data_IF_843124912050
#
_entry.id   IF_843124912050
#
_cell.length_a   1.000
_cell.length_b   1.000
_cell.length_c   1.000
_cell.angle_alpha   90.00
_cell.angle_beta   90.00
_cell.angle_gamma   90.00
#
_symmetry.space_group_name_H-M   'P 1'
#
loop_
_entity.id
_entity.type
_entity.pdbx_description
1 polymer ?
#
# COMPACT_ATOMS: atom_id res chain seq x y z
N UNK A 1 13.69 -3.09 27.60
CA UNK A 1 13.16 -1.59 26.71
C UNK A 1 11.77 -2.51 25.90
N UNK A 2 10.70 -1.80 25.93
CA UNK A 2 9.59 -2.13 25.52
C UNK A 2 9.48 -2.57 23.87
N UNK A 3 10.47 -1.55 23.59
CA UNK A 3 10.75 -1.64 21.92
C UNK A 3 11.41 -2.77 21.70
N UNK A 4 12.23 -3.50 22.08
CA UNK A 4 13.07 -4.22 22.18
C UNK A 4 12.72 -5.82 21.84
N UNK A 5 11.74 -5.89 23.07
CA UNK A 5 11.00 -7.02 23.74
C UNK A 5 9.61 -7.11 22.69
N UNK A 6 8.45 -5.95 22.15
CA UNK A 6 7.98 -6.57 21.57
C UNK A 6 8.13 -6.87 19.54
N UNK A 7 9.53 -6.18 19.61
CA UNK A 7 10.11 -6.69 18.12
C UNK A 7 10.66 -8.00 18.27
N UNK A 8 11.22 -8.77 19.31
CA UNK A 8 11.03 -10.06 19.66
C UNK A 8 10.01 -11.09 19.50
N UNK A 9 9.00 -10.46 20.19
CA UNK A 9 7.52 -11.08 20.28
C UNK A 9 7.21 -11.22 18.79
N UNK A 10 7.26 -9.92 18.03
CA UNK A 10 6.85 -10.20 16.75
C UNK A 10 8.17 -10.83 15.56
N UNK A 11 8.99 -10.85 15.55
CA UNK A 11 10.18 -11.77 14.97
C UNK A 11 9.77 -13.26 15.35
N UNK A 12 10.03 -13.56 16.69
CA UNK A 12 9.42 -15.44 17.00
C UNK A 12 7.78 -16.06 16.76
N UNK A 13 7.31 -14.82 16.65
CA UNK A 13 6.14 -15.10 15.63
C UNK A 13 5.32 -15.47 14.03
N UNK A 14 6.76 -14.63 13.29
CA UNK A 14 7.36 -15.36 11.77
C UNK A 14 7.49 -16.69 12.28
N UNK A 15 6.95 -17.60 11.80
CA UNK A 15 6.83 -19.08 11.70
C UNK A 15 7.92 -19.49 10.70
N UNK A 16 8.20 -18.85 9.60
CA UNK A 16 9.25 -18.90 8.33
C UNK A 16 9.79 -17.93 7.25
N UNK A 17 11.26 -18.05 7.79
CA UNK A 17 12.45 -17.11 6.81
C UNK A 17 12.34 -15.75 6.97
N UNK A 18 13.20 -15.14 7.45
CA UNK A 18 13.73 -13.76 7.31
C UNK A 18 14.15 -13.83 6.09
N UNK A 19 13.50 -13.32 5.21
CA UNK A 19 14.17 -12.82 4.15
C UNK A 19 14.71 -11.65 4.10
N UNK A 20 16.49 -11.59 3.04
CA UNK A 20 16.95 -10.83 3.12
C UNK A 20 15.88 -9.53 2.80
N UNK A 21 15.90 -8.13 3.49
CA UNK A 21 15.18 -7.23 3.38
C UNK A 21 16.08 -6.48 1.63
N UNK A 22 15.19 -7.23 0.62
CA UNK A 22 15.33 -6.26 -0.68
C UNK A 22 14.65 -5.32 -1.43
N UNK A 23 15.00 -4.56 -2.49
CA UNK A 23 14.38 -3.61 -2.98
C UNK A 23 14.35 -4.06 -4.62
N UNK A 24 13.42 -3.85 -5.30
CA UNK A 24 13.36 -4.05 -6.70
C UNK A 24 12.78 -3.42 -7.24
N UNK A 25 13.32 -2.83 -8.27
CA UNK A 25 12.53 -1.40 -8.96
C UNK A 25 11.25 -2.24 -9.80
N UNK A 26 10.23 -1.66 -9.84
CA UNK A 26 9.61 -1.47 -10.55
C UNK A 26 9.10 -0.44 -11.32
N UNK A 27 7.72 -1.26 -11.93
CA UNK A 27 7.48 0.05 -13.57
C UNK A 27 5.69 0.69 -12.80
N UNK A 28 5.34 1.95 -13.22
CA UNK A 28 3.70 2.64 -13.36
C UNK A 28 2.91 1.21 -13.77
N UNK A 29 1.60 1.03 -13.03
CA UNK A 29 0.66 0.14 -13.31
C UNK A 29 -0.18 0.83 -14.44
N UNK A 30 -0.04 -0.11 -15.68
CA UNK A 30 -0.68 0.68 -16.40
C UNK A 30 -2.51 0.25 -16.42
N UNK A 31 -2.90 -1.11 -15.80
CA UNK A 31 -4.05 -1.53 -15.78
C UNK A 31 -4.35 -1.75 -14.38
N UNK A 32 -4.63 -1.23 -13.54
CA UNK A 32 -4.52 -1.56 -12.13
C UNK A 32 -5.82 -2.49 -11.55
N UNK A 33 -5.65 -3.13 -11.02
CA UNK A 33 -6.74 -4.71 -10.72
C UNK A 33 -7.34 -4.47 -9.58
N UNK A 34 -8.88 -3.29 -9.98
CA UNK A 34 -9.89 -3.58 -8.69
C UNK A 34 -10.66 -4.82 -8.40
N UNK A 35 -11.13 -5.17 -7.30
CA UNK A 35 -11.43 -6.27 -7.52
C UNK A 35 -12.96 -6.04 -6.93
N UNK A 36 -14.09 -7.16 -6.63
CA UNK A 36 -15.28 -6.59 -6.25
C UNK A 36 -16.15 -6.75 -7.71
N UNK A 37 -17.26 -7.04 -7.13
CA UNK A 37 -18.50 -7.04 -8.75
C UNK A 37 -19.56 -5.68 -8.37
N UNK A 38 -19.13 -4.76 -7.20
CA UNK A 38 -20.06 -3.29 -7.24
C UNK A 38 -19.21 -2.86 -7.92
N UNK A 39 -20.25 -1.23 -7.91
CA UNK A 39 -19.47 -0.28 -8.79
C UNK A 39 -18.25 0.07 -7.66
N UNK A 40 -17.21 0.65 -8.62
CA UNK A 40 -16.12 1.27 -7.87
C UNK A 40 -16.73 2.50 -6.87
N UNK A 41 -17.21 2.69 -5.46
CA UNK A 41 -17.45 3.72 -5.27
C UNK A 41 -16.53 4.83 -5.12
N UNK A 42 -17.65 5.90 -5.88
CA UNK A 42 -16.89 7.18 -5.91
C UNK A 42 -15.25 7.65 -5.97
N UNK A 43 -14.68 7.50 -6.47
CA UNK A 43 -13.15 8.58 -6.51
C UNK A 43 -13.31 10.17 -5.74
N UNK A 44 -14.16 10.54 -5.49
CA UNK A 44 -14.76 11.82 -5.47
C UNK A 44 -13.73 12.13 -4.10
N UNK A 45 -14.01 11.56 -2.79
CA UNK A 45 -13.74 11.99 -1.47
C UNK A 45 -12.21 11.95 -1.64
N UNK A 46 -11.71 11.20 -2.41
CA UNK A 46 -9.86 11.24 -2.76
C UNK A 46 -9.52 12.65 -4.02
N UNK A 47 -10.34 13.26 -4.41
CA UNK A 47 -10.26 13.81 -5.57
C UNK A 47 -10.45 15.06 -4.91
N UNK A 48 -11.31 15.14 -4.15
CA UNK A 48 -11.79 16.22 -3.06
C UNK A 48 -10.73 17.03 -2.16
N UNK A 49 -9.74 16.11 -2.05
CA UNK A 49 -8.85 16.25 -1.28
C UNK A 49 -8.27 17.82 -1.76
N UNK A 50 -7.90 18.38 -0.57
CA UNK A 50 -7.55 20.14 -0.72
C UNK A 50 -6.23 19.85 -1.37
N UNK A 51 -5.52 20.65 -2.35
CA UNK A 51 -4.08 20.59 -3.02
C UNK A 51 -3.58 22.04 -2.91
N UNK A 52 -2.24 22.36 -3.27
CA UNK A 52 -1.59 23.31 -3.09
C UNK A 52 -0.97 23.39 -4.73
N UNK A 53 -2.15 24.71 -5.48
CA UNK A 53 -1.59 24.86 -6.47
C UNK A 53 -0.01 24.97 -6.87
N UNK A 54 0.85 24.27 -7.25
CA UNK A 54 1.87 24.19 -8.06
C UNK A 54 1.99 24.64 -9.39
N UNK A 55 3.12 25.50 -9.52
CA UNK A 55 3.34 25.69 -11.43
C UNK A 55 4.00 24.30 -11.73
N UNK A 56 3.54 23.74 -12.80
CA UNK A 56 4.29 22.77 -13.66
C UNK A 56 4.00 21.46 -12.40
N UNK A 57 3.10 21.28 -11.78
CA UNK A 57 3.20 19.97 -11.33
C UNK A 57 3.43 18.86 -11.50
N UNK A 58 2.65 18.91 -12.69
CA UNK A 58 2.99 17.38 -13.54
C UNK A 58 4.23 16.68 -13.72
N UNK A 59 4.99 17.90 -14.30
CA UNK A 59 6.56 17.70 -14.83
C UNK A 59 7.41 17.76 -13.67
N UNK A 60 6.74 18.71 -12.27
CA UNK A 60 7.65 18.56 -10.86
C UNK A 60 7.63 16.73 -10.36
N UNK A 61 6.55 16.78 -10.45
CA UNK A 61 5.71 15.10 -10.06
C UNK A 61 7.33 13.98 -10.26
N UNK A 62 7.30 13.79 -9.29
CA UNK A 62 8.38 12.34 -9.33
C UNK A 62 7.67 11.09 -8.60
N UNK A 63 7.26 10.25 -9.77
CA UNK A 63 6.61 8.68 -9.56
C UNK A 63 8.24 7.50 -9.47
N UNK A 64 7.87 7.13 -8.38
CA UNK A 64 8.52 5.52 -7.84
C UNK A 64 8.02 4.48 -7.58
N UNK A 65 8.24 3.63 -8.92
CA UNK A 65 7.51 2.39 -8.49
C UNK A 65 8.57 1.17 -7.85
N UNK A 66 8.35 0.46 -6.65
CA UNK A 66 9.31 -0.15 -6.27
C UNK A 66 8.78 -1.37 -5.50
N UNK A 67 9.19 -2.53 -5.31
CA UNK A 67 8.71 -3.88 -4.65
C UNK A 67 9.78 -3.81 -3.50
N UNK A 68 9.06 -3.95 -1.79
CA UNK A 68 9.96 -4.63 -0.89
C UNK A 68 9.98 -5.75 -0.93
N UNK A 69 10.39 -6.54 -1.08
CA UNK A 69 10.70 -8.18 -0.09
C UNK A 69 10.75 -8.06 1.04
N UNK A 70 9.47 -8.73 1.58
CA UNK A 70 8.97 -8.90 2.97
C UNK A 70 8.76 -10.00 4.19
N UNK A 71 9.00 -10.93 3.13
CA UNK A 71 8.05 -12.35 3.40
C UNK A 71 9.09 -13.15 2.13
N UNK A 72 8.80 -15.11 2.53
CA UNK A 72 8.95 -15.71 1.22
C UNK A 72 7.86 -15.47 0.33
N UNK A 73 7.60 -15.95 -0.50
CA UNK A 73 5.86 -16.50 -1.87
C UNK A 73 5.93 -14.81 -2.17
N UNK A 74 4.77 -15.23 -3.41
CA UNK A 74 3.95 -14.03 -4.34
C UNK A 74 3.47 -13.31 -3.60
N UNK A 75 2.93 -13.28 -2.13
CA UNK A 75 2.59 -12.27 -1.10
C UNK A 75 3.65 -11.58 -0.38
N UNK A 76 4.83 -11.80 -0.78
CA UNK A 76 5.53 -11.73 0.07
C UNK A 76 6.07 -10.53 -0.83
N UNK A 77 6.05 -10.30 -2.18
CA UNK A 77 6.48 -9.55 -2.72
C UNK A 77 5.63 -7.90 -2.57
N UNK A 78 5.89 -6.88 -1.91
CA UNK A 78 5.08 -5.83 -1.14
C UNK A 78 5.31 -4.79 -2.14
N UNK A 79 4.09 -3.83 -3.03
CA UNK A 79 4.07 -3.13 -4.16
C UNK A 79 3.96 -1.84 -3.62
N UNK A 80 4.81 -1.12 -3.87
CA UNK A 80 5.07 0.60 -3.30
C UNK A 80 4.96 1.03 -4.65
N UNK A 81 3.97 2.47 -4.38
CA UNK A 81 3.92 3.34 -4.96
C UNK A 81 4.28 5.01 -4.19
N UNK A 82 5.49 5.40 -4.53
CA UNK A 82 5.88 6.71 -4.16
C UNK A 82 5.68 8.20 -4.50
N UNK A 83 5.37 8.98 -4.55
CA UNK A 83 4.82 10.49 -4.79
C UNK A 83 5.68 11.36 -4.30
N UNK A 84 6.47 12.30 -5.30
CA UNK A 84 7.47 13.44 -4.12
C UNK A 84 7.07 14.54 -5.65
N UNK A 85 7.31 15.85 -4.93
CA UNK A 85 7.82 16.75 -5.79
C UNK A 85 9.70 16.47 -6.35
N UNK A 86 9.98 17.21 -7.32
CA UNK A 86 10.98 17.43 -7.99
C UNK A 86 11.43 18.68 -6.87
N UNK A 87 11.47 19.01 -5.52
CA UNK A 87 12.15 20.36 -4.93
C UNK A 87 13.38 20.64 -4.75
N UNK A 88 14.58 21.66 -4.84
CA UNK A 88 15.06 21.44 -4.28
C UNK A 88 15.60 22.60 -2.80
N UNK A 89 14.41 22.04 -2.19
CA UNK A 89 14.46 22.32 -1.15
C UNK A 89 14.84 20.93 -0.03
N UNK A 90 15.30 20.84 0.98
CA UNK A 90 16.42 20.29 1.93
C UNK A 90 15.58 18.44 1.91
N UNK A 91 16.68 17.68 2.16
CA UNK A 91 17.22 16.44 1.93
C UNK A 91 16.03 15.64 2.42
N UNK A 92 16.05 16.07 3.93
CA UNK A 92 14.66 15.06 4.48
C UNK A 92 13.09 15.99 4.36
N UNK A 93 12.09 14.99 3.76
CA UNK A 93 10.54 15.52 3.73
C UNK A 93 9.69 14.58 4.53
N UNK A 94 8.87 15.12 5.33
CA UNK A 94 7.73 14.33 6.21
C UNK A 94 7.95 13.31 4.96
N UNK A 95 7.36 11.63 5.70
CA UNK A 95 6.53 10.65 4.57
C UNK A 95 5.03 10.31 5.36
N UNK A 96 4.19 10.23 4.13
CA UNK A 96 2.90 9.40 4.86
C UNK A 96 2.95 8.58 4.14
N UNK A 97 2.13 7.70 4.68
CA UNK A 97 1.97 6.16 3.94
C UNK A 97 0.46 5.81 4.33
N UNK A 98 0.00 6.14 3.27
CA UNK A 98 -1.80 5.61 3.46
C UNK A 98 -1.98 4.70 2.53
N UNK A 99 -3.24 3.82 3.30
CA UNK A 99 -3.90 2.49 2.60
C UNK A 99 -4.69 2.41 2.14
N UNK A 100 -4.73 1.83 1.25
CA UNK A 100 -6.40 2.05 0.50
C UNK A 100 -7.37 0.79 1.08
N UNK A 101 -8.34 1.01 0.90
CA UNK A 101 -9.65 0.61 1.59
C UNK A 101 -9.72 -0.90 0.50
N UNK A 102 -10.37 -1.89 1.53
CA UNK A 102 -10.45 -3.67 0.86
C UNK A 102 -11.04 -3.19 -0.63
N UNK A 103 -10.91 -3.83 -1.38
CA UNK A 103 -11.48 -4.05 -2.97
C UNK A 103 -10.49 -3.22 -4.17
N UNK A 104 -9.96 -2.29 -3.47
CA UNK A 104 -8.85 -1.01 -4.46
C UNK A 104 -7.79 -1.59 -4.74
N UNK A 105 -7.08 -0.60 -4.89
CA UNK A 105 -5.32 -0.72 -5.55
C UNK A 105 -4.51 0.40 -4.89
N UNK A 106 -3.33 0.46 -4.03
CA UNK A 106 -2.30 1.85 -4.09
C UNK A 106 -2.69 2.78 -5.47
N UNK A 107 -3.05 2.68 -6.57
CA UNK A 107 -3.33 3.62 -7.67
C UNK A 107 -4.50 4.31 -7.26
N UNK A 108 -5.63 3.25 -7.01
CA UNK A 108 -6.45 4.14 -6.49
C UNK A 108 -6.39 5.63 -5.70
N UNK A 109 -5.76 5.34 -4.70
CA UNK A 109 -5.34 6.73 -3.74
C UNK A 109 -4.40 7.43 -4.95
N UNK A 110 -4.35 7.59 -5.78
CA UNK A 110 -3.13 8.49 -6.48
C UNK A 110 -3.59 9.99 -6.37
N UNK A 111 -5.32 10.37 -6.40
CA UNK A 111 -5.28 11.93 -6.23
C UNK A 111 -4.77 12.21 -5.18
N UNK A 112 -5.13 11.16 -3.99
CA UNK A 112 -4.49 11.95 -2.12
C UNK A 112 -3.18 11.48 -2.55
N UNK A 113 -2.54 10.78 -3.26
CA UNK A 113 -1.17 11.18 -3.05
C UNK A 113 -0.48 12.51 -3.66
N UNK A 114 -0.87 12.75 -4.83
CA UNK A 114 -0.98 14.06 -5.48
C UNK A 114 -1.36 15.03 -5.05
N UNK A 115 -2.21 14.86 -3.79
CA UNK A 115 -2.75 16.08 -2.91
C UNK A 115 -1.39 16.14 -1.38
N UNK A 116 -1.24 15.55 -1.38
CA UNK A 116 -0.12 15.42 -0.31
C UNK A 116 1.49 15.71 -1.02
N UNK A 117 1.59 15.55 -1.98
CA UNK A 117 2.68 15.38 -2.76
C UNK A 117 3.11 17.28 -2.86
N UNK A 118 1.81 17.85 -3.51
CA UNK A 118 1.48 19.22 -3.52
C UNK A 118 1.65 20.16 -2.38
N UNK A 119 1.83 19.03 -1.13
CA UNK A 119 2.44 19.53 0.10
C UNK A 119 3.37 20.02 0.36
N UNK A 120 4.82 19.01 -0.15
CA UNK A 120 6.01 18.94 -0.06
C UNK A 120 6.25 17.82 0.88
N UNK A 121 5.22 16.89 1.02
CA UNK A 121 5.34 15.45 1.60
C UNK A 121 6.04 14.42 0.69
N UNK A 122 6.53 13.34 1.50
CA UNK A 122 6.55 12.01 0.21
C UNK A 122 5.45 11.21 0.57
N UNK A 123 4.18 10.90 -0.60
CA UNK A 123 3.35 10.23 -0.27
C UNK A 123 3.49 8.83 -0.54
N UNK A 124 3.07 8.05 0.43
CA UNK A 124 3.39 6.74 -0.12
C UNK A 124 2.24 5.77 0.11
N UNK A 125 1.80 4.93 -1.13
CA UNK A 125 0.79 4.05 -0.96
C UNK A 125 1.35 2.67 -1.40
N UNK A 126 0.70 1.66 -0.15
CA UNK A 126 1.01 0.12 -0.37
C UNK A 126 -0.38 -0.92 -1.13
N UNK A 127 0.33 -1.91 -1.85
CA UNK A 127 -0.86 -2.86 -2.11
C UNK A 127 -0.99 -3.86 -0.98
N UNK A 128 -2.23 -3.78 0.00
CA UNK A 128 -2.68 -4.90 1.09
C UNK A 128 -2.20 -6.07 0.05
N UNK A 129 -2.28 -7.23 1.10
CA UNK A 129 -2.23 -8.82 0.96
C UNK A 129 -3.71 -8.85 -0.42
N UNK A 130 -3.21 -9.83 -1.20
CA UNK A 130 -4.34 -9.99 -2.19
C UNK A 130 -4.54 -8.81 -2.87
N UNK A 131 -4.59 -7.99 -3.41
CA UNK A 131 -4.81 -6.47 -3.60
C UNK A 131 -3.89 -6.00 -4.48
N UNK A 132 -4.46 -5.10 -5.58
CA UNK A 132 -3.61 -4.68 -6.79
C UNK A 132 -2.66 -5.56 -7.44
N UNK A 133 -0.99 -5.24 -7.57
CA UNK A 133 -0.80 -6.27 -8.17
C UNK A 133 -0.53 -7.34 -7.12
N UNK A 134 -0.69 -7.68 -6.17
CA UNK A 134 -0.95 -9.06 -5.18
C UNK A 134 -2.08 -10.03 -5.46
N UNK A 135 -2.99 -9.46 -6.42
CA UNK A 135 -4.09 -10.23 -6.27
C UNK A 135 -3.97 -11.03 -8.10
N UNK A 136 -4.36 -11.92 -8.48
CA UNK A 136 -4.47 -12.55 -9.65
C UNK A 136 -5.61 -12.68 -10.14
N UNK A 137 -6.84 -12.13 -9.31
CA UNK A 137 -8.26 -12.51 -9.93
C UNK A 137 -9.53 -11.06 -9.53
N UNK A 138 -10.07 -10.92 -9.68
CA UNK A 138 -11.24 -10.08 -9.19
C UNK A 138 -11.82 -10.67 -7.79
N UNK A 139 -11.62 -12.11 -7.52
CA UNK A 139 -11.81 -12.67 -6.51
C UNK A 139 -11.00 -12.74 -5.57
N UNK A 140 -9.59 -12.58 -5.57
CA UNK A 140 -8.23 -13.12 -4.83
C UNK A 140 -8.45 -13.36 -3.11
N UNK A 141 -8.86 -11.89 -3.21
CA UNK A 141 -9.25 -11.32 -1.77
C UNK A 141 -10.37 -12.44 -1.45
N UNK A 142 -11.92 -12.55 -1.74
CA UNK A 142 -12.68 -13.28 -1.31
C UNK A 142 -12.32 -14.97 -0.87
N UNK A 143 -11.79 -15.29 -2.01
CA UNK A 143 -10.95 -16.68 -2.05
C UNK A 143 -10.03 -17.16 -0.77
N UNK A 144 -9.08 -15.88 -0.75
CA UNK A 144 -8.31 -15.83 -0.14
C UNK A 144 -8.93 -15.82 1.86
N UNK A 145 -9.89 -14.85 1.55
CA UNK A 145 -10.62 -14.71 3.00
C UNK A 145 -11.71 -15.99 3.48
N UNK A 146 -12.05 -16.68 1.81
CA UNK A 146 -13.43 -17.86 2.41
C UNK A 146 -12.38 -19.41 2.54
N UNK A 147 -11.26 -19.44 2.06
CA UNK A 147 -9.50 -20.20 2.37
C UNK A 147 -9.24 -20.24 4.02
N UNK A 148 -8.87 -18.92 4.16
CA UNK A 148 -8.93 -18.64 5.83
C UNK A 148 -9.74 -19.14 6.74
N UNK A 149 -11.06 -18.53 6.56
CA UNK A 149 -12.49 -19.03 7.39
C UNK A 149 -12.14 -20.46 7.61
N UNK A 150 -12.39 -21.28 6.10
CA UNK A 150 -12.29 -22.47 6.53
C UNK A 150 -11.43 -23.59 6.59
N UNK A 151 -10.19 -23.10 6.35
CA UNK A 151 -9.34 -24.10 7.13
C UNK A 151 -8.53 -23.65 7.83
N UNK A 152 -8.41 -22.35 8.08
CA UNK A 152 -7.43 -21.48 9.78
C UNK A 152 -5.95 -21.53 9.21
N UNK A 153 -5.60 -21.43 8.07
CA UNK A 153 -4.04 -21.83 7.58
C UNK A 153 -3.35 -20.77 7.46
N UNK A 154 -4.81 -19.39 7.92
CA UNK A 154 -3.64 -18.28 7.36
C UNK A 154 -4.94 -17.23 8.08
N UNK A 155 -4.17 -16.28 9.08
CA UNK A 155 -5.09 -15.59 9.74
C UNK A 155 -6.00 -14.54 8.71
N UNK A 156 -7.60 -14.61 9.30
CA UNK A 156 -8.28 -14.19 8.32
C UNK A 156 -8.81 -12.85 9.13
N UNK A 157 -7.97 -11.73 8.17
CA UNK A 157 -7.47 -10.79 7.84
C UNK A 157 -9.05 -9.31 8.66
N UNK A 158 -9.91 -10.47 8.16
CA UNK A 158 -11.35 -9.34 8.90
C UNK A 158 -10.81 -8.84 10.63
N UNK A 159 -10.45 -9.48 11.42
CA UNK A 159 -10.06 -9.26 12.87
C UNK A 159 -9.23 -8.12 13.58
N UNK A 160 -8.23 -7.67 12.10
CA UNK A 160 -7.33 -6.91 12.15
C UNK A 160 -7.45 -5.53 12.41
N UNK A 161 -8.79 -5.03 12.73
CA UNK A 161 -9.17 -3.47 13.25
C UNK A 161 -10.80 -3.60 13.46
N UNK A 162 -10.88 -4.23 15.13
CA UNK A 162 -12.13 -3.68 15.25
C UNK A 162 -11.23 -2.89 16.51
N UNK A 163 -11.12 -1.68 16.59
CA UNK A 163 -10.84 -0.76 17.80
C UNK A 163 -12.01 -1.10 19.03
N UNK A 164 -11.77 -1.75 19.70
CA UNK A 164 -12.73 -2.27 20.75
C UNK A 164 -13.54 -0.67 21.37
N UNK A 165 -15.01 -1.02 21.30
CA UNK A 165 -15.48 0.27 21.82
C UNK A 165 -15.92 -0.35 23.37
#
# INVERSE_FOLDING_TARGET
DLRSEYLEVLLSRRRERQVPMAVEQGSPVKEPLYQGNGPLGLREAMESCPRKEVDNFQEKLVEENFYLMTESGEQGRLPVLLLKLNDTAPERKPVVVILHSSYKCKEWLRPLLEAYASRGYIAVAIDSRYHGERASSKTTYIEALNSAWRNGDTMPFIFDTVCGT
#
